data_IF_496648539109
#
_entry.id   IF_496648539109
#
_cell.length_a   1.000
_cell.length_b   1.000
_cell.length_c   1.000
_cell.angle_alpha   90.00
_cell.angle_beta   90.00
_cell.angle_gamma   90.00
#
_symmetry.space_group_name_H-M   'P 1'
#
loop_
_entity.id
_entity.type
_entity.pdbx_description
1 polymer ?
#
# COMPACT_ATOMS: atom_id res chain seq x y z
N UNK A 1 -5.61 -8.11 -17.06
CA UNK A 1 -4.62 -7.62 -16.08
C UNK A 1 -5.06 -6.58 -15.22
N UNK A 2 -5.13 -6.86 -13.62
CA UNK A 2 -5.45 -5.74 -12.87
C UNK A 2 -3.93 -4.76 -11.98
N UNK A 3 -5.16 -3.75 -12.30
CA UNK A 3 -3.89 -2.84 -11.35
C UNK A 3 -4.73 -1.26 -11.00
N UNK A 4 -4.15 -0.45 -10.33
CA UNK A 4 -5.15 0.45 -9.53
C UNK A 4 -4.30 1.89 -9.86
N UNK A 5 -4.81 2.85 -10.49
CA UNK A 5 -4.68 4.36 -10.46
C UNK A 5 -4.17 4.56 -9.34
N UNK A 6 -2.50 5.55 -8.95
CA UNK A 6 -2.03 6.29 -8.24
C UNK A 6 -2.44 7.37 -8.34
N UNK A 7 -3.21 8.22 -7.17
CA UNK A 7 -3.78 9.35 -7.49
C UNK A 7 -2.95 10.36 -6.58
N UNK A 8 -2.11 11.26 -6.54
CA UNK A 8 -1.80 12.47 -5.70
C UNK A 8 -2.90 13.46 -5.25
N UNK A 9 -3.31 13.35 -4.18
CA UNK A 9 -4.55 14.76 -3.50
C UNK A 9 -3.46 15.65 -3.30
N UNK A 10 -2.78 15.56 -3.12
CA UNK A 10 -1.93 17.69 -2.80
C UNK A 10 -1.93 18.25 -4.42
N UNK A 11 -1.17 17.39 -5.34
CA UNK A 11 -1.26 17.87 -6.81
C UNK A 11 -1.89 17.57 -7.40
N UNK A 12 -3.67 17.23 -7.05
CA UNK A 12 -5.01 16.35 -7.87
C UNK A 12 -3.81 16.07 -9.00
N UNK A 13 -3.36 15.07 -9.27
CA UNK A 13 -2.72 14.51 -10.81
C UNK A 13 -2.36 13.06 -10.89
N UNK A 14 -3.02 12.18 -11.62
CA UNK A 14 -1.89 10.60 -11.58
C UNK A 14 -1.02 10.97 -11.90
N UNK A 15 -0.57 9.96 -11.06
CA UNK A 15 1.04 9.79 -10.56
C UNK A 15 1.73 8.18 -10.76
N UNK A 16 0.67 7.74 -11.46
CA UNK A 16 1.36 6.44 -12.08
C UNK A 16 0.31 5.18 -11.38
N UNK A 17 0.50 3.95 -12.06
CA UNK A 17 0.10 2.63 -11.82
C UNK A 17 0.52 1.70 -10.80
N UNK A 18 -0.42 0.90 -9.69
CA UNK A 18 0.07 -0.10 -8.76
C UNK A 18 -0.34 -1.36 -9.40
N UNK A 19 0.52 -1.89 -9.56
CA UNK A 19 0.33 -3.48 -10.24
C UNK A 19 -0.13 -4.51 -9.08
N UNK A 20 -0.51 -5.38 -9.19
CA UNK A 20 -0.53 -7.11 -8.64
C UNK A 20 0.83 -7.05 -8.08
N UNK A 21 2.35 -6.73 -8.97
CA UNK A 21 3.38 -7.17 -8.56
C UNK A 21 3.72 -6.51 -7.86
N UNK A 22 3.27 -5.07 -7.70
CA UNK A 22 4.08 -3.94 -7.42
C UNK A 22 3.77 -4.24 -5.97
N UNK A 23 2.14 -4.54 -5.54
CA UNK A 23 1.23 -4.67 -4.14
C UNK A 23 2.56 -5.93 -3.49
N UNK A 24 2.64 -7.15 -4.54
CA UNK A 24 3.31 -8.25 -3.90
C UNK A 24 4.66 -7.71 -3.04
N UNK A 25 5.55 -7.01 -4.20
CA UNK A 25 6.90 -6.51 -3.65
C UNK A 25 6.75 -5.54 -2.16
N UNK A 26 6.01 -4.82 -2.39
CA UNK A 26 5.49 -3.90 -1.17
C UNK A 26 5.34 -4.72 -0.13
N UNK A 27 4.11 -5.89 0.11
CA UNK A 27 4.16 -6.87 1.23
C UNK A 27 5.35 -7.37 1.57
N UNK A 28 6.36 -8.54 0.28
CA UNK A 28 7.62 -8.84 0.56
C UNK A 28 8.65 -7.78 1.52
N UNK A 29 8.59 -6.41 1.02
CA UNK A 29 9.43 -5.86 1.57
C UNK A 29 9.25 -4.87 3.00
N UNK A 30 7.76 -4.88 3.29
CA UNK A 30 7.30 -4.22 4.48
C UNK A 30 7.19 -5.45 5.74
N UNK A 31 6.98 -6.81 5.22
CA UNK A 31 6.20 -7.76 6.17
C UNK A 31 7.31 -8.63 6.57
N UNK A 32 8.49 -8.65 6.87
CA UNK A 32 9.33 -9.41 7.73
C UNK A 32 9.51 -10.31 8.71
N UNK A 33 8.70 -10.37 9.32
CA UNK A 33 8.52 -11.33 10.41
C UNK A 33 6.87 -11.54 10.34
N UNK A 34 7.00 -12.80 10.44
CA UNK A 34 5.50 -13.56 10.29
C UNK A 34 4.90 -13.36 11.60
N UNK A 35 5.02 -13.24 12.51
CA UNK A 35 4.27 -12.70 13.45
C UNK A 35 3.63 -11.53 13.82
N UNK A 36 3.52 -10.50 12.58
CA UNK A 36 2.57 -9.51 12.75
C UNK A 36 1.33 -9.91 11.83
N UNK A 37 0.23 -10.00 12.02
CA UNK A 37 -0.98 -10.56 11.74
C UNK A 37 -1.06 -9.23 10.39
N UNK A 38 -1.88 -9.75 9.19
CA UNK A 38 -2.39 -8.68 8.19
C UNK A 38 -3.54 -7.82 8.82
N UNK A 39 -4.03 -8.33 9.69
CA UNK A 39 -5.16 -7.91 10.54
C UNK A 39 -4.30 -6.75 11.67
N UNK A 40 -3.16 -6.55 12.22
CA UNK A 40 -2.73 -5.82 12.94
C UNK A 40 -2.62 -4.24 11.69
N UNK A 41 -2.00 -4.62 10.87
CA UNK A 41 -1.56 -3.68 9.73
C UNK A 41 -3.36 -2.64 9.12
N UNK A 42 -4.14 -3.51 9.27
CA UNK A 42 -5.27 -2.95 8.80
C UNK A 42 -6.26 -1.88 9.84
N UNK A 43 -5.41 -2.19 11.15
CA UNK A 43 -6.58 -1.06 12.17
C UNK A 43 -5.22 -0.07 12.58
N UNK A 44 -4.15 -0.16 11.68
CA UNK A 44 -3.30 0.89 11.95
C UNK A 44 -3.27 2.11 10.96
N UNK A 45 -4.01 2.67 10.14
CA UNK A 45 -4.19 3.19 9.26
C UNK A 45 -5.37 4.15 9.07
N UNK A 46 -5.69 4.85 9.61
CA UNK A 46 -6.45 6.29 9.66
C UNK A 46 -6.01 7.30 10.05
N UNK A 47 -5.40 6.85 11.34
CA UNK A 47 -4.69 8.13 12.40
C UNK A 47 -3.60 8.11 12.31
N UNK A 48 -2.26 7.80 11.89
CA UNK A 48 -1.23 7.20 11.95
C UNK A 48 -0.19 8.42 10.60
N UNK A 49 -1.15 8.89 9.58
CA UNK A 49 -0.83 9.27 8.46
C UNK A 49 -1.34 11.06 8.58
N UNK A 50 -0.68 11.45 9.75
CA UNK A 50 -1.18 13.04 9.74
C UNK A 50 0.22 14.11 10.00
#
# INVERSE_FOLDING_TARGET
VRAAPLWDSSRQEFVGMLTITDFIKILQMYYTSPTVTMDELEEHELDTWR
#
